data_IF_322018755941
#
_entry.id   IF_322018755941
#
_cell.length_a   1.000
_cell.length_b   1.000
_cell.length_c   1.000
_cell.angle_alpha   90.00
_cell.angle_beta   90.00
_cell.angle_gamma   90.00
#
_symmetry.space_group_name_H-M   'P 1'
#
loop_
_entity.id
_entity.type
_entity.pdbx_description
1 polymer ?
#
# COMPACT_ATOMS: atom_id res chain seq x y z
N UNK A 1 6.66 49.27 18.12
CA UNK A 1 5.71 47.81 18.11
C UNK A 1 4.37 47.80 17.76
N UNK A 2 4.27 47.03 16.64
CA UNK A 2 2.24 46.23 16.42
C UNK A 2 2.88 44.98 15.71
N UNK A 3 2.93 43.99 16.64
CA UNK A 3 3.27 42.31 15.95
C UNK A 3 1.36 41.92 16.36
N UNK A 4 0.92 42.03 14.87
CA UNK A 4 -0.59 41.50 14.72
C UNK A 4 -0.49 40.75 13.52
N UNK A 5 -0.52 39.45 13.41
CA UNK A 5 -0.29 38.79 12.24
C UNK A 5 -0.24 36.98 13.13
N UNK A 6 -1.37 37.21 13.79
CA UNK A 6 -2.20 35.35 14.14
C UNK A 6 -2.30 35.18 12.97
N UNK A 7 -1.71 34.06 11.81
CA UNK A 7 -1.88 33.31 11.00
C UNK A 7 -2.86 32.28 11.78
N UNK A 8 -4.51 32.25 11.28
CA UNK A 8 -5.37 31.62 11.33
C UNK A 8 -4.87 29.96 10.77
N UNK A 9 -4.75 29.41 11.75
CA UNK A 9 -4.41 28.08 11.35
C UNK A 9 -5.59 27.45 10.51
N UNK A 10 -5.66 26.70 9.31
CA UNK A 10 -6.75 26.55 8.66
C UNK A 10 -7.01 24.78 9.04
N UNK A 11 -8.13 25.08 10.45
CA UNK A 11 -9.24 23.83 10.71
C UNK A 11 -8.68 22.69 9.24
N UNK A 12 -8.14 21.82 10.13
CA UNK A 12 -8.56 20.02 8.73
C UNK A 12 -9.30 19.44 9.19
N UNK A 13 -11.25 20.11 8.99
CA UNK A 13 -12.25 18.98 8.92
C UNK A 13 -11.74 17.44 9.11
N UNK A 14 -11.82 16.92 10.42
CA UNK A 14 -11.19 15.19 9.42
C UNK A 14 -12.23 14.41 9.84
N UNK A 15 -12.99 13.79 9.07
CA UNK A 15 -14.24 12.97 9.65
C UNK A 15 -13.64 11.22 9.30
N UNK A 16 -14.16 10.11 10.51
CA UNK A 16 -13.44 9.12 10.41
C UNK A 16 -15.00 8.27 10.46
N UNK A 17 -14.46 7.06 9.44
CA UNK A 17 -15.66 6.32 9.08
C UNK A 17 -14.94 5.03 9.25
N UNK A 18 -15.68 3.96 10.27
CA UNK A 18 -15.04 2.64 10.17
C UNK A 18 -16.32 1.94 9.53
N UNK A 19 -15.05 1.24 8.61
CA UNK A 19 -15.71 0.16 7.49
C UNK A 19 -16.51 -1.21 8.94
N UNK A 20 -17.21 -0.91 9.13
CA UNK A 20 -18.35 -1.98 9.54
C UNK A 20 -18.97 -2.95 8.43
N UNK A 21 -18.33 -4.38 8.04
CA UNK A 21 -17.57 -5.01 9.43
C UNK A 21 -16.16 -5.67 8.54
N UNK A 22 -15.44 -4.43 8.33
CA UNK A 22 -14.15 -4.71 8.12
C UNK A 22 -12.94 -4.20 9.15
N UNK A 23 -12.02 -4.59 9.37
CA UNK A 23 -11.15 -4.31 10.19
C UNK A 23 -10.53 -3.29 9.59
N UNK A 24 -11.02 -2.30 9.16
CA UNK A 24 -10.60 -1.44 8.23
C UNK A 24 -11.34 0.29 9.24
N UNK A 25 -10.68 1.62 8.44
CA UNK A 25 -10.81 2.92 8.86
C UNK A 25 -10.51 3.81 7.81
N UNK A 26 -11.54 4.03 7.00
CA UNK A 26 -11.54 5.41 6.20
C UNK A 26 -11.19 6.79 7.07
N UNK A 27 -10.51 7.21 6.93
CA UNK A 27 -9.96 8.80 7.47
C UNK A 27 -10.26 9.69 6.27
N UNK A 28 -10.97 10.66 6.14
CA UNK A 28 -11.26 11.70 5.31
C UNK A 28 -10.69 12.78 6.10
N UNK A 29 -9.98 14.22 4.95
CA UNK A 29 -9.45 14.72 5.20
C UNK A 29 -9.58 16.56 4.41
N UNK A 30 -10.48 17.21 4.98
CA UNK A 30 -10.89 18.37 3.65
C UNK A 30 -9.20 19.28 3.97
N UNK A 31 -8.30 19.89 2.98
CA UNK A 31 -7.96 20.47 2.00
C UNK A 31 -8.37 21.59 1.76
N UNK A 32 -8.49 22.89 2.45
CA UNK A 32 -9.36 23.81 1.92
C UNK A 32 -8.60 24.74 1.21
N UNK A 33 -7.20 24.71 0.70
CA UNK A 33 -6.47 25.94 0.14
C UNK A 33 -6.70 24.81 -1.28
N UNK A 34 -6.76 24.03 -1.11
CA UNK A 34 -6.59 22.95 -2.38
C UNK A 34 -7.80 22.46 -3.22
N UNK A 35 -8.74 22.71 -2.39
CA UNK A 35 -10.49 22.18 -2.45
C UNK A 35 -10.58 20.48 -2.85
N UNK A 36 -9.45 19.90 -2.01
CA UNK A 36 -9.68 18.69 -2.34
C UNK A 36 -9.82 17.93 -0.90
N UNK A 37 -10.63 16.46 -1.07
CA UNK A 37 -10.47 15.71 0.37
C UNK A 37 -9.45 14.90 -0.30
N UNK A 38 -8.89 14.47 1.43
CA UNK A 38 -7.98 13.29 0.95
C UNK A 38 -8.04 12.10 1.61
N UNK A 39 -8.32 11.20 1.29
CA UNK A 39 -9.05 10.03 1.94
C UNK A 39 -7.84 8.98 2.06
N UNK A 40 -7.74 8.52 3.42
CA UNK A 40 -6.61 7.13 3.41
C UNK A 40 -7.82 6.31 4.54
N UNK A 41 -6.83 5.11 3.99
CA UNK A 41 -7.40 3.89 4.66
C UNK A 41 -6.40 3.26 5.39
N UNK A 42 -6.83 2.88 6.65
CA UNK A 42 -5.79 2.07 7.37
C UNK A 42 -6.47 0.74 7.98
N UNK A 43 -5.63 -0.51 8.15
CA UNK A 43 -5.90 -1.33 9.06
C UNK A 43 -6.38 -0.89 10.41
N UNK A 44 -7.61 -0.76 10.73
CA UNK A 44 -8.31 -1.00 12.17
C UNK A 44 -7.15 -0.89 13.38
N UNK A 45 -6.58 -1.66 13.48
CA UNK A 45 -5.69 -1.80 14.45
C UNK A 45 -4.65 -1.17 14.57
N UNK A 46 -4.25 -0.76 13.65
CA UNK A 46 -2.97 -0.10 13.23
C UNK A 46 -3.10 1.16 13.46
N UNK A 47 -4.31 1.76 13.33
CA UNK A 47 -4.86 3.44 13.33
C UNK A 47 -4.92 3.50 14.75
N UNK A 48 -5.21 2.48 15.25
CA UNK A 48 -5.82 3.23 17.27
C UNK A 48 -4.27 2.93 17.80
N UNK A 49 -3.43 2.44 16.99
CA UNK A 49 -1.62 2.58 17.43
C UNK A 49 -1.24 4.21 17.76
N UNK A 50 -2.12 4.56 16.29
CA UNK A 50 -1.39 6.14 16.18
C UNK A 50 -2.38 6.95 15.55
N UNK A 51 -3.37 7.39 16.28
CA UNK A 51 -5.19 7.58 15.60
C UNK A 51 -4.66 9.08 14.53
N UNK A 52 -3.49 9.79 14.60
CA UNK A 52 -3.33 11.38 13.95
C UNK A 52 -3.38 10.86 12.40
N UNK A 53 -4.12 11.12 11.82
CA UNK A 53 -3.64 10.72 9.96
C UNK A 53 -3.25 11.79 9.34
N UNK A 54 -2.88 12.80 10.37
CA UNK A 54 -1.57 13.76 9.46
C UNK A 54 -0.41 13.24 9.65
N UNK A 55 0.12 12.21 10.70
CA UNK A 55 1.49 11.89 10.43
C UNK A 55 1.47 10.09 10.41
N UNK A 56 0.19 9.55 10.43
CA UNK A 56 0.22 7.80 10.71
C UNK A 56 0.54 7.87 8.98
N UNK A 57 1.95 7.07 9.02
CA UNK A 57 2.54 6.74 7.54
C UNK A 57 1.68 5.21 7.06
N UNK A 58 1.12 4.27 8.52
CA UNK A 58 0.48 3.47 8.13
C UNK A 58 -0.63 2.99 7.46
N UNK A 59 -0.67 3.70 6.19
CA UNK A 59 -2.35 3.82 5.68
C UNK A 59 -1.86 2.36 4.06
N UNK A 60 -2.93 1.76 4.37
CA UNK A 60 -3.10 0.96 3.20
C UNK A 60 -3.50 1.38 1.74
N UNK A 61 -4.46 2.49 2.09
CA UNK A 61 -4.13 3.24 0.77
C UNK A 61 -4.37 4.74 0.92
N UNK A 62 -4.19 5.84 -0.43
CA UNK A 62 -4.71 7.41 -0.06
C UNK A 62 -5.08 7.82 -1.86
N UNK A 63 -6.24 8.33 -1.36
CA UNK A 63 -6.85 9.10 -2.69
C UNK A 63 -6.98 10.58 -2.12
N UNK A 64 -7.04 11.33 -3.34
CA UNK A 64 -7.34 12.64 -3.51
C UNK A 64 -8.44 13.21 -4.41
N UNK A 65 -9.72 13.37 -3.51
CA UNK A 65 -10.33 13.43 -4.63
C UNK A 65 -11.23 14.79 -4.63
N UNK A 66 -11.84 15.63 -5.66
CA UNK A 66 -13.33 16.20 -5.34
C UNK A 66 -14.35 16.40 -4.40
N UNK A 67 -14.69 17.50 -3.91
CA UNK A 67 -15.77 17.22 -2.77
C UNK A 67 -16.83 17.00 -3.60
N UNK A 68 -17.56 17.22 -4.08
CA UNK A 68 -18.71 16.88 -4.47
C UNK A 68 -18.57 14.77 -5.39
N UNK A 69 -17.25 14.36 -5.64
CA UNK A 69 -17.14 13.06 -5.29
C UNK A 69 -16.90 11.93 -4.64
N UNK A 70 -17.59 12.87 -3.33
CA UNK A 70 -17.16 12.17 -1.67
C UNK A 70 -17.64 10.66 -1.62
N UNK A 71 -19.22 10.55 -1.54
CA UNK A 71 -19.92 9.55 -1.25
C UNK A 71 -19.95 8.73 -2.02
N UNK A 72 -19.46 8.92 -3.62
CA UNK A 72 -19.46 7.30 -4.29
C UNK A 72 -17.82 7.22 -4.20
N UNK A 73 -16.91 7.66 -3.93
CA UNK A 73 -15.51 7.17 -3.77
C UNK A 73 -15.33 6.68 -2.62
N UNK A 74 -15.81 7.19 -1.32
CA UNK A 74 -16.23 6.57 -0.21
C UNK A 74 -17.21 5.01 -0.46
N UNK A 75 -17.60 5.10 -1.19
CA UNK A 75 -18.43 3.84 -1.47
C UNK A 75 -17.75 2.20 -2.70
N UNK A 76 -16.88 3.45 -3.36
CA UNK A 76 -16.00 2.71 -4.15
C UNK A 76 -15.04 1.84 -3.46
N UNK A 77 -14.76 2.67 -2.67
CA UNK A 77 -13.65 1.84 -1.67
C UNK A 77 -13.95 0.67 -1.20
N UNK A 78 -15.49 0.96 -0.24
CA UNK A 78 -16.17 -0.14 0.90
C UNK A 78 -16.04 -0.99 0.10
N UNK A 79 -16.53 -1.12 -1.23
CA UNK A 79 -16.40 -2.31 -2.21
C UNK A 79 -15.17 -2.97 -2.77
N UNK A 80 -14.41 -2.11 -3.14
CA UNK A 80 -12.86 -2.60 -2.95
C UNK A 80 -12.37 -3.38 -2.14
N UNK A 81 -12.51 -2.89 -0.72
CA UNK A 81 -11.98 -3.65 0.39
C UNK A 81 -13.22 -4.43 1.28
N UNK A 82 -14.23 -4.71 0.80
CA UNK A 82 -15.15 -5.92 0.71
C UNK A 82 -14.60 -7.15 0.90
N UNK A 83 -14.89 -8.07 2.08
CA UNK A 83 -13.93 -9.34 2.23
C UNK A 83 -12.10 -9.25 2.78
N UNK A 84 -11.94 -7.60 2.68
CA UNK A 84 -10.92 -7.51 3.44
C UNK A 84 -10.62 -8.11 4.83
N UNK A 85 -9.20 -9.23 4.16
CA UNK A 85 -9.14 -9.85 5.45
C UNK A 85 -7.74 -10.42 5.33
N UNK A 86 -6.74 -10.87 6.44
CA UNK A 86 -5.20 -11.03 6.44
C UNK A 86 -5.10 -11.96 5.49
N UNK A 87 -4.08 -12.51 5.04
CA UNK A 87 -4.02 -13.38 4.24
C UNK A 87 -4.00 -14.47 5.14
N UNK A 88 -4.82 -15.87 4.23
CA UNK A 88 -4.44 -17.46 5.12
C UNK A 88 -2.85 -17.70 4.55
N UNK A 89 -1.63 -17.76 5.63
CA UNK A 89 -0.42 -18.07 5.30
C UNK A 89 -0.22 -19.29 5.16
N UNK A 90 -0.91 -20.51 5.01
CA UNK A 90 -0.91 -21.62 5.53
C UNK A 90 -1.46 -22.58 3.72
N UNK A 91 -2.25 -21.60 2.83
CA UNK A 91 -2.89 -21.76 1.44
C UNK A 91 -1.07 -21.83 0.67
N UNK A 92 -1.58 -22.55 -0.39
CA UNK A 92 -0.16 -23.24 -1.36
C UNK A 92 -0.40 -21.46 -2.39
N UNK A 93 0.99 -21.21 -2.09
CA UNK A 93 1.65 -20.07 -3.27
C UNK A 93 1.54 -20.89 -4.67
N UNK A 94 1.01 -20.44 -5.74
CA UNK A 94 1.34 -20.80 -7.16
C UNK A 94 1.72 -19.52 -7.79
N UNK A 95 2.76 -19.62 -8.69
CA UNK A 95 3.17 -19.08 -9.98
C UNK A 95 2.09 -18.95 -11.09
N UNK A 96 1.92 -17.51 -11.64
CA UNK A 96 1.05 -17.62 -12.41
C UNK A 96 2.16 -17.33 -13.78
N UNK A 97 2.56 -15.82 -13.49
CA UNK A 97 3.31 -15.54 -14.49
C UNK A 97 4.81 -14.16 -13.70
N UNK A 98 5.77 -14.13 -14.93
CA UNK A 98 7.02 -13.35 -14.65
C UNK A 98 6.51 -12.45 -16.08
N UNK A 99 6.43 -11.05 -16.10
CA UNK A 99 6.63 -10.02 -16.86
C UNK A 99 7.81 -9.53 -16.64
N UNK A 100 8.91 -9.33 -17.20
CA UNK A 100 10.31 -8.63 -17.49
C UNK A 100 10.44 -8.31 -18.61
N UNK A 101 9.33 -7.57 -19.61
CA UNK A 101 9.54 -7.25 -20.84
C UNK A 101 10.75 -6.09 -20.65
N UNK A 102 9.96 -5.19 -19.74
CA UNK A 102 10.49 -4.00 -19.39
C UNK A 102 11.78 -3.84 -18.63
N UNK A 103 12.64 -3.40 -18.66
CA UNK A 103 13.99 -3.36 -18.05
C UNK A 103 13.97 -2.66 -16.90
N UNK A 104 13.51 -1.48 -16.45
CA UNK A 104 12.98 -1.02 -15.23
C UNK A 104 12.16 -1.56 -13.82
N UNK A 105 10.74 -2.20 -14.81
CA UNK A 105 10.16 -3.08 -14.06
C UNK A 105 10.07 -4.27 -14.14
N UNK A 106 9.51 -5.09 -13.41
CA UNK A 106 9.74 -6.41 -12.88
C UNK A 106 8.13 -6.87 -12.07
N UNK A 107 6.96 -7.12 -13.28
CA UNK A 107 5.76 -8.30 -12.77
C UNK A 107 5.91 -9.24 -12.44
N UNK A 108 5.20 -9.50 -11.06
CA UNK A 108 5.02 -11.69 -11.12
C UNK A 108 3.90 -11.46 -10.65
N UNK A 109 3.29 -12.37 -11.66
CA UNK A 109 2.16 -12.85 -10.99
C UNK A 109 1.46 -13.88 -10.09
N UNK A 110 1.02 -14.14 -9.25
CA UNK A 110 0.98 -15.55 -8.39
C UNK A 110 -0.36 -15.34 -7.87
N UNK A 111 -0.61 -16.56 -6.96
CA UNK A 111 -2.52 -16.68 -6.34
C UNK A 111 -1.31 -17.09 -4.75
N UNK A 112 -2.39 -17.04 -3.84
CA UNK A 112 -2.33 -17.77 -2.64
C UNK A 112 -3.49 -18.08 -1.89
N UNK A 113 -4.35 -19.52 -2.56
CA UNK A 113 -5.12 -20.11 -2.42
C UNK A 113 -5.69 -19.63 -3.76
N UNK A 114 -7.02 -19.03 -3.55
CA UNK A 114 -8.12 -18.22 -4.66
C UNK A 114 -7.84 -16.74 -4.38
N UNK A 115 -6.79 -16.46 -4.16
CA UNK A 115 -6.53 -14.92 -4.11
C UNK A 115 -5.54 -14.63 -4.82
N UNK A 116 -5.66 -13.99 -6.27
CA UNK A 116 -4.54 -13.30 -6.62
C UNK A 116 -3.51 -12.18 -6.32
N UNK A 117 -2.23 -12.37 -6.68
CA UNK A 117 -1.46 -10.78 -6.49
C UNK A 117 -0.70 -10.55 -7.72
N UNK A 118 -0.02 -9.24 -7.77
CA UNK A 118 1.00 -8.84 -8.33
C UNK A 118 1.85 -8.17 -7.29
N UNK A 119 3.12 -8.78 -7.96
CA UNK A 119 4.24 -8.21 -7.21
C UNK A 119 4.83 -7.37 -8.12
N UNK A 120 5.20 -5.99 -7.76
CA UNK A 120 5.94 -5.03 -8.56
C UNK A 120 6.85 -4.70 -7.78
N UNK A 121 8.23 -4.18 -8.87
CA UNK A 121 9.41 -4.14 -8.28
C UNK A 121 9.76 -2.53 -9.40
N UNK A 122 10.11 -1.65 -9.13
CA UNK A 122 11.02 -0.40 -10.02
C UNK A 122 11.69 -0.49 -9.66
N UNK A 123 12.71 -0.50 -10.54
CA UNK A 123 13.74 0.30 -10.08
C UNK A 123 14.08 1.57 -10.28
N UNK A 124 13.31 2.00 -10.96
CA UNK A 124 13.57 3.87 -11.39
C UNK A 124 12.91 4.31 -9.93
N UNK A 125 11.88 3.86 -9.10
CA UNK A 125 11.12 4.80 -8.24
C UNK A 125 11.64 3.71 -6.89
N UNK A 126 12.87 2.83 -6.78
CA UNK A 126 13.17 2.71 -5.70
C UNK A 126 12.00 2.01 -4.88
N UNK A 127 11.50 1.27 -5.14
CA UNK A 127 9.77 0.54 -5.05
C UNK A 127 9.71 -1.07 -5.31
N UNK A 128 9.30 -1.92 -4.15
CA UNK A 128 9.22 -2.87 -4.03
C UNK A 128 7.50 -3.38 -3.48
N UNK A 129 6.57 -3.61 -3.64
CA UNK A 129 5.38 -3.69 -3.32
C UNK A 129 4.29 -5.10 -3.96
N UNK A 130 3.60 -5.48 -3.37
CA UNK A 130 2.70 -6.28 -3.35
C UNK A 130 1.52 -5.86 -3.36
N UNK A 131 0.20 -6.07 -4.38
CA UNK A 131 -1.30 -5.78 -4.27
C UNK A 131 -2.00 -6.70 -4.36
N UNK A 132 -3.00 -7.34 -4.06
CA UNK A 132 -4.03 -8.23 -4.75
C UNK A 132 -4.76 -7.95 -5.45
N UNK A 133 -4.79 -8.69 -6.73
CA UNK A 133 -5.83 -7.94 -7.90
C UNK A 133 -7.62 -8.93 -7.76
N UNK A 134 -8.35 -7.76 -7.85
CA UNK A 134 -9.47 -7.94 -7.81
C UNK A 134 -10.39 -8.07 -8.84
N UNK A 135 -10.84 -9.41 -9.71
CA UNK A 135 -11.34 -9.35 -10.86
C UNK A 135 -13.05 -8.93 -10.58
N UNK A 136 -13.42 -8.63 -12.09
CA UNK A 136 -14.66 -8.31 -12.19
C UNK A 136 -14.47 -7.10 -11.62
N UNK A 137 -14.00 -6.14 -11.26
CA UNK A 137 -13.76 -4.98 -11.04
C UNK A 137 -13.37 -3.43 -11.74
N UNK A 138 -14.02 -2.32 -11.96
CA UNK A 138 -13.55 -1.26 -13.22
C UNK A 138 -12.19 -1.26 -12.75
N UNK A 139 -11.38 -0.80 -14.23
CA UNK A 139 -9.19 -0.83 -14.18
C UNK A 139 -9.25 -0.21 -12.76
N UNK A 140 -9.66 1.27 -12.54
CA UNK A 140 -8.95 2.07 -11.54
C UNK A 140 -9.52 1.54 -9.89
N UNK A 141 -9.85 0.33 -9.61
CA UNK A 141 -10.52 -0.53 -8.44
C UNK A 141 -10.06 -2.01 -8.47
N UNK A 142 -9.16 -2.05 -9.82
CA UNK A 142 -8.96 -3.80 -10.07
C UNK A 142 -7.75 -3.96 -8.68
N UNK A 143 -6.90 -3.05 -8.17
CA UNK A 143 -5.87 -3.67 -7.01
C UNK A 143 -6.11 -2.80 -5.81
N UNK A 144 -5.64 -3.56 -4.69
CA UNK A 144 -5.77 -3.29 -3.34
C UNK A 144 -4.94 -3.59 -2.65
N UNK A 145 -4.34 -2.59 -1.72
CA UNK A 145 -3.47 -2.87 -0.90
C UNK A 145 -3.35 -3.58 -0.51
N UNK A 146 -2.38 -4.17 0.83
CA UNK A 146 -2.26 -5.31 1.68
C UNK A 146 -1.85 -4.19 2.98
N UNK A 147 -1.99 -5.16 4.23
CA UNK A 147 -1.42 -5.01 5.52
C UNK A 147 0.25 -5.58 5.11
N UNK A 148 1.24 -4.10 6.26
CA UNK A 148 2.48 -4.12 5.69
C UNK A 148 3.19 -6.00 6.22
N UNK A 149 2.56 -6.15 7.05
CA UNK A 149 2.77 -7.58 7.39
C UNK A 149 2.29 -8.95 6.46
N UNK A 150 1.09 -8.62 5.79
CA UNK A 150 0.85 -9.66 4.13
C UNK A 150 2.12 -9.23 3.15
N UNK A 151 1.79 -8.18 2.62
CA UNK A 151 2.88 -7.30 2.03
C UNK A 151 4.37 -8.41 1.74
N UNK A 152 5.32 -7.92 3.72
CA UNK A 152 6.38 -8.40 3.92
C UNK A 152 6.30 -9.96 3.83
N UNK A 153 5.10 -10.73 4.35
CA UNK A 153 5.50 -12.12 4.22
C UNK A 153 5.49 -12.75 2.82
N UNK A 154 4.88 -12.10 1.72
CA UNK A 154 4.35 -12.59 0.85
C UNK A 154 5.53 -12.33 -0.29
N UNK A 155 6.69 -11.17 -0.34
CA UNK A 155 7.76 -10.73 -0.93
C UNK A 155 9.13 -11.73 -0.27
N UNK A 156 8.81 -12.19 0.54
CA UNK A 156 9.83 -12.66 1.35
C UNK A 156 9.54 -14.40 0.79
N UNK A 157 8.02 -14.87 0.87
CA UNK A 157 8.13 -15.93 -0.08
C UNK A 157 8.22 -15.84 -1.57
N UNK A 158 8.41 -15.12 -2.25
CA UNK A 158 8.97 -14.94 -3.43
C UNK A 158 10.07 -14.92 -3.76
N UNK A 159 10.76 -14.23 -2.69
CA UNK A 159 12.53 -13.83 -2.46
C UNK A 159 12.84 -15.52 -2.85
N UNK A 160 11.84 -16.91 -1.68
CA UNK A 160 12.70 -18.45 -1.27
C UNK A 160 12.29 -18.99 -2.84
N UNK A 161 11.05 -18.60 -3.45
CA UNK A 161 10.78 -19.20 -4.91
C UNK A 161 12.26 -19.49 -5.75
N UNK A 162 12.82 -20.16 -6.17
CA UNK A 162 13.45 -20.56 -7.08
C UNK A 162 13.67 -19.51 -8.73
N UNK A 163 12.46 -19.28 -9.59
CA UNK A 163 12.07 -18.79 -10.44
C UNK A 163 11.93 -17.35 -10.19
N UNK A 164 10.95 -17.12 -8.75
CA UNK A 164 10.81 -16.04 -8.75
C UNK A 164 12.00 -14.72 -8.22
N UNK A 165 13.29 -15.81 -7.27
CA UNK A 165 14.20 -15.14 -7.08
C UNK A 165 15.15 -15.05 -8.07
N UNK A 166 15.49 -15.84 -8.92
CA UNK A 166 16.14 -15.61 -10.60
C UNK A 166 15.87 -14.64 -10.83
N UNK A 167 14.70 -14.16 -11.10
CA UNK A 167 13.88 -12.99 -11.82
C UNK A 167 14.12 -11.83 -10.73
N UNK A 168 13.50 -11.99 -9.53
CA UNK A 168 14.01 -10.73 -8.80
C UNK A 168 15.65 -9.91 -9.24
N UNK A 169 16.73 -11.51 -8.44
CA UNK A 169 17.79 -10.53 -8.86
C UNK A 169 18.43 -9.93 -9.93
N UNK A 170 17.64 -10.05 -11.31
CA UNK A 170 17.79 -9.27 -12.25
C UNK A 170 17.38 -7.65 -12.56
N UNK A 171 16.90 -7.55 -11.21
CA UNK A 171 16.44 -6.24 -10.72
C UNK A 171 17.06 -5.93 -9.52
N UNK A 172 17.73 -5.32 -9.56
CA UNK A 172 19.06 -5.02 -7.94
C UNK A 172 18.28 -3.87 -7.81
N UNK A 173 18.17 -4.07 -6.04
CA UNK A 173 17.81 -2.54 -5.57
C UNK A 173 19.13 -2.54 -5.16
N UNK A 174 19.88 -1.39 -5.26
CA UNK A 174 21.11 -0.32 -4.85
C UNK A 174 20.47 -0.42 -3.83
N UNK A 175 20.73 -0.86 -2.40
CA UNK A 175 20.64 -0.09 -1.34
C UNK A 175 21.30 1.03 -0.97
N UNK A 176 20.43 2.49 -0.74
CA UNK A 176 21.18 3.43 -0.77
C UNK A 176 22.31 3.28 0.16
N UNK A 177 23.08 2.72 0.34
CA UNK A 177 23.81 3.30 1.53
C UNK A 177 23.49 2.52 2.95
N UNK A 178 23.54 1.36 3.09
CA UNK A 178 23.84 0.32 4.32
C UNK A 178 25.46 0.00 3.92
N UNK A 179 26.19 0.58 4.64
CA UNK A 179 27.85 -0.06 4.51
C UNK A 179 27.36 -0.89 5.75
N UNK A 180 27.45 -2.28 4.68
CA UNK A 180 27.35 -3.52 6.01
C UNK A 180 29.17 -3.66 5.80
N UNK A 181 30.08 -2.97 6.51
CA UNK A 181 31.40 -3.84 6.49
C UNK A 181 31.49 -5.05 7.29
N UNK A 182 31.69 -5.77 6.12
CA UNK A 182 32.14 -7.24 6.24
C UNK A 182 33.21 -7.18 6.41
N UNK A 183 33.78 -7.41 7.66
CA UNK A 183 35.14 -7.44 8.46
C UNK A 183 35.65 -8.92 8.18
N UNK A 184 36.57 -9.05 6.54
CA UNK A 184 36.75 -10.32 6.44
C UNK A 184 37.84 -10.60 7.93
N UNK A 185 37.47 -11.88 8.94
CA UNK A 185 38.39 -12.08 9.56
C UNK A 185 39.13 -12.74 8.74
N UNK A 186 40.43 -12.83 8.50
CA UNK A 186 41.83 -12.77 8.02
C UNK A 186 42.12 -13.88 9.28
N UNK A 187 42.42 -15.08 8.92
CA UNK A 187 43.26 -16.38 9.57
C UNK A 187 43.01 -16.46 11.24
#
# INVERSE_FOLDING_TARGET
MKYKGVKRLEEINTSIVELVPEYLVIVSQLEPTLNIIRIKVYDRELFFVNPNPLVNENQLGQYSICPSCYNQTVSEIRDMYAGWSKIDRTQPMKLIGIHNQDPKNLYIQFSLGERCFIYERSLELHREVVYEELFGKKHNHRQRALSSDDEKYLVSKLRFLPKTKKAISFYPFKATSGHTYIRRHLS
#
